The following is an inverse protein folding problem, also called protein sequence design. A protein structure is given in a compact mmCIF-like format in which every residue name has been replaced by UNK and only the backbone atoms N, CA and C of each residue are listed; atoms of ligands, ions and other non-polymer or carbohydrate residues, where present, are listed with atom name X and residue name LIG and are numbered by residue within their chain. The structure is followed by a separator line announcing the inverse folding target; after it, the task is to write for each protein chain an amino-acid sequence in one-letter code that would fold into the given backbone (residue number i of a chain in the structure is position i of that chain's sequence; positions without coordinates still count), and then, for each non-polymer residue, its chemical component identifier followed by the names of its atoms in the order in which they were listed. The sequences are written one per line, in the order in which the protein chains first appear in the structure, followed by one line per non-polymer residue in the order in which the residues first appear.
data_IF_515696216755
#
_entry.id   IF_515696216755
#
_cell.length_a   1.000
_cell.length_b   1.000
_cell.length_c   1.000
_cell.angle_alpha   90.00
_cell.angle_beta   90.00
_cell.angle_gamma   90.00
#
_symmetry.space_group_name_H-M   'P 1'
#
loop_
_entity.id
_entity.type
_entity.pdbx_description
1 polymer ?
#
# COMPACT_ATOMS: atom_id res chain seq x y z
N UNK A 1 -15.24 43.23 18.02
CA UNK A 1 -14.57 43.24 19.18
C UNK A 1 -13.39 42.33 18.82
N UNK A 2 -12.49 42.54 20.06
CA UNK A 2 -10.62 41.22 19.69
C UNK A 2 -11.31 39.99 19.34
N UNK A 3 -12.04 39.25 19.73
CA UNK A 3 -12.86 38.22 19.44
C UNK A 3 -13.29 38.06 18.29
N UNK A 4 -14.18 38.88 17.30
CA UNK A 4 -14.17 38.99 15.89
C UNK A 4 -13.03 38.64 15.27
N UNK A 5 -12.32 39.78 15.26
CA UNK A 5 -11.06 39.95 14.60
C UNK A 5 -10.14 38.26 14.56
N UNK A 6 -10.12 37.86 16.13
CA UNK A 6 -9.32 36.49 15.98
C UNK A 6 -9.45 35.51 15.46
N UNK A 7 -11.58 35.63 15.73
CA UNK A 7 -11.77 34.60 14.81
C UNK A 7 -12.51 34.54 13.04
N UNK A 8 -11.83 35.86 12.31
CA UNK A 8 -11.45 36.14 11.06
C UNK A 8 -10.42 35.51 10.78
N UNK A 9 -9.47 36.22 11.45
CA UNK A 9 -8.12 35.63 11.46
C UNK A 9 -7.57 34.53 11.08
N UNK A 10 -8.12 33.94 12.11
CA UNK A 10 -8.24 31.99 12.28
C UNK A 10 -8.93 31.51 10.89
N UNK A 11 -9.86 32.03 10.99
CA UNK A 11 -10.73 31.30 9.68
C UNK A 11 -9.80 31.43 7.96
N UNK A 12 -9.04 32.80 8.03
CA UNK A 12 -8.49 32.90 6.75
C UNK A 12 -7.43 32.47 6.58
N UNK A 13 -6.37 32.38 8.06
CA UNK A 13 -5.24 31.53 8.25
C UNK A 13 -5.66 29.56 7.92
N UNK A 14 -6.89 29.31 7.77
CA UNK A 14 -7.24 27.73 8.60
C UNK A 14 -7.07 27.53 6.10
N UNK A 15 -8.29 28.65 6.20
CA UNK A 15 -8.80 28.46 4.54
C UNK A 15 -7.16 28.61 3.40
N UNK A 16 -6.40 29.41 3.83
CA UNK A 16 -4.84 29.83 3.17
C UNK A 16 -3.87 28.44 3.42
N UNK A 17 -3.59 27.65 4.85
CA UNK A 17 -3.44 26.56 4.91
C UNK A 17 -4.29 25.24 4.21
N UNK A 18 -5.65 25.00 4.16
CA UNK A 18 -6.57 24.08 3.13
C UNK A 18 -6.32 24.12 1.83
N UNK A 19 -5.79 26.18 0.93
CA UNK A 19 -5.62 26.09 -0.15
C UNK A 19 -4.28 25.41 -0.46
N UNK A 20 -3.33 25.84 0.09
CA UNK A 20 -1.86 25.91 0.15
C UNK A 20 -2.08 24.01 0.15
N UNK A 21 -2.65 23.04 0.85
CA UNK A 21 -2.41 21.76 0.67
C UNK A 21 -2.61 21.30 -0.46
N UNK A 22 -4.41 21.98 -0.86
CA UNK A 22 -5.32 21.45 -1.84
C UNK A 22 -3.93 21.58 -3.38
N UNK A 23 -3.58 22.30 -3.52
CA UNK A 23 -2.77 23.17 -4.63
C UNK A 23 -1.58 21.87 -4.37
N UNK A 24 -0.85 21.76 -3.23
CA UNK A 24 0.23 20.43 -3.21
C UNK A 24 -0.12 19.29 -4.02
N UNK A 25 -1.21 19.12 -3.66
CA UNK A 25 -2.26 17.44 -4.02
C UNK A 25 -2.50 17.66 -5.25
N UNK A 26 -2.88 18.93 -5.92
CA UNK A 26 -3.10 18.77 -7.34
C UNK A 26 -1.57 18.87 -8.16
N UNK A 27 -0.32 19.59 -7.32
CA UNK A 27 0.75 19.33 -8.21
C UNK A 27 1.16 18.00 -8.11
N UNK A 28 1.35 17.22 -7.04
CA UNK A 28 1.36 15.64 -7.35
C UNK A 28 1.23 14.76 -8.14
N UNK A 29 -0.72 14.80 -8.22
CA UNK A 29 -1.27 14.34 -8.79
C UNK A 29 -0.80 14.80 -10.50
N UNK A 30 -0.37 16.19 -10.92
CA UNK A 30 0.03 16.38 -12.11
C UNK A 30 1.51 15.58 -12.42
N UNK A 31 2.64 15.58 -11.60
CA UNK A 31 3.74 15.37 -11.64
C UNK A 31 4.00 13.42 -11.94
N UNK A 32 2.76 13.18 -11.28
CA UNK A 32 2.61 11.40 -11.32
C UNK A 32 1.61 11.50 -12.32
N UNK A 33 1.28 11.78 -12.75
CA UNK A 33 0.47 11.33 -14.36
C UNK A 33 1.52 11.46 -15.28
N UNK A 34 2.42 13.00 -15.41
CA UNK A 34 3.34 13.30 -16.15
C UNK A 34 4.86 12.32 -16.47
N UNK A 35 5.03 11.83 -15.20
CA UNK A 35 5.85 10.95 -14.62
C UNK A 35 5.40 9.48 -15.73
N UNK A 36 4.00 8.98 -15.68
CA UNK A 36 3.52 7.58 -16.24
C UNK A 36 3.91 7.68 -17.59
N UNK A 37 3.75 8.85 -18.23
CA UNK A 37 3.79 8.60 -19.78
C UNK A 37 5.63 8.16 -19.99
N UNK A 38 6.44 8.89 -19.57
CA UNK A 38 8.03 8.20 -20.24
C UNK A 38 8.01 7.18 -19.68
N UNK A 39 7.78 6.96 -18.41
CA UNK A 39 7.90 5.32 -17.72
C UNK A 39 7.16 4.47 -18.78
N UNK A 40 6.13 4.40 -19.14
CA UNK A 40 5.54 3.57 -20.39
C UNK A 40 6.01 3.49 -21.47
N UNK A 41 6.90 4.74 -21.98
CA UNK A 41 7.82 4.65 -23.29
C UNK A 41 8.87 3.53 -22.98
N UNK A 42 9.58 4.24 -22.06
CA UNK A 42 11.02 3.14 -21.55
C UNK A 42 11.13 2.17 -21.07
N UNK A 43 9.75 1.85 -20.67
CA UNK A 43 9.24 -0.31 -20.51
C UNK A 43 9.22 -0.47 -21.96
N UNK A 44 8.05 0.08 -22.48
CA UNK A 44 7.80 -0.28 -23.85
C UNK A 44 9.25 -0.42 -24.86
N UNK A 45 10.49 0.26 -24.84
CA UNK A 45 11.28 0.12 -25.39
C UNK A 45 12.28 -1.01 -25.06
N UNK A 46 12.33 -0.89 -23.53
CA UNK A 46 13.25 -2.02 -22.89
C UNK A 46 12.61 -3.15 -23.23
N UNK A 47 11.21 -3.69 -23.64
CA UNK A 47 10.53 -4.71 -24.18
C UNK A 47 10.71 -5.40 -25.46
N UNK A 48 11.00 -3.68 -26.04
CA UNK A 48 11.28 -3.99 -27.73
C UNK A 48 12.90 -4.75 -27.67
N UNK A 49 13.71 -3.98 -27.50
CA UNK A 49 14.93 -3.97 -26.83
C UNK A 49 15.38 -5.75 -26.34
N UNK A 50 14.79 -6.25 -25.94
CA UNK A 50 14.35 -7.62 -25.35
C UNK A 50 13.95 -8.57 -26.37
N UNK A 51 13.19 -8.01 -27.50
CA UNK A 51 13.03 -8.99 -28.40
C UNK A 51 13.86 -8.99 -29.54
N UNK A 52 14.79 -8.08 -29.37
CA UNK A 52 16.68 -8.35 -30.50
C UNK A 52 17.43 -9.53 -29.89
N UNK A 53 18.85 -9.83 -30.92
CA UNK A 53 19.91 -10.22 -30.45
C UNK A 53 20.65 -9.06 -29.45
N UNK A 54 20.61 -9.68 -28.47
CA UNK A 54 21.60 -9.39 -26.99
C UNK A 54 23.04 -10.35 -26.97
N UNK A 55 23.86 -9.78 -26.82
CA UNK A 55 25.27 -10.21 -25.80
C UNK A 55 24.89 -10.19 -24.69
N UNK A 56 25.36 -11.16 -23.84
CA UNK A 56 25.64 -11.30 -22.36
C UNK A 56 25.41 -9.84 -21.84
N UNK A 57 26.38 -9.42 -22.12
CA UNK A 57 26.37 -7.72 -21.27
C UNK A 57 25.26 -6.74 -21.43
N UNK A 58 24.69 -6.87 -22.55
CA UNK A 58 23.52 -5.90 -22.83
C UNK A 58 22.23 -7.00 -22.46
N UNK A 59 22.92 -8.05 -22.39
CA UNK A 59 21.48 -8.92 -21.48
C UNK A 59 21.32 -8.44 -19.91
N UNK A 60 22.53 -8.18 -19.14
CA UNK A 60 22.63 -7.56 -17.96
C UNK A 60 22.33 -6.37 -17.98
N UNK A 61 22.76 -5.43 -18.55
CA UNK A 61 22.32 -4.35 -18.44
C UNK A 61 21.08 -4.06 -18.59
N UNK A 62 20.39 -4.58 -19.86
CA UNK A 62 18.83 -4.76 -19.65
C UNK A 62 18.43 -5.05 -18.75
N UNK A 63 17.71 -6.12 -18.24
CA UNK A 63 17.30 -6.42 -16.94
C UNK A 63 18.03 -5.26 -15.55
N UNK A 64 18.53 -5.05 -15.04
CA UNK A 64 18.88 -3.70 -14.58
C UNK A 64 18.49 -2.66 -15.00
N UNK A 65 18.34 -2.24 -16.00
CA UNK A 65 17.42 -1.23 -16.51
C UNK A 65 16.32 -1.31 -16.43
N UNK A 66 15.69 -2.58 -16.44
CA UNK A 66 13.96 -2.77 -16.40
C UNK A 66 13.75 -3.30 -15.24
N UNK A 67 14.81 -3.36 -13.88
CA UNK A 67 14.71 -3.28 -12.61
C UNK A 67 14.20 -2.08 -12.36
N UNK A 68 15.40 -0.75 -12.47
CA UNK A 68 15.46 0.15 -12.49
C UNK A 68 13.70 1.04 -12.76
N UNK A 69 13.01 1.09 -13.99
CA UNK A 69 11.50 1.64 -14.50
C UNK A 69 11.23 0.65 -13.20
N UNK A 70 10.46 -0.60 -13.17
CA UNK A 70 9.94 -0.99 -12.02
C UNK A 70 9.89 -0.73 -10.84
N UNK A 71 10.98 -0.31 -10.04
CA UNK A 71 11.14 0.35 -9.32
C UNK A 71 10.26 2.33 -9.02
N UNK A 72 10.91 2.84 -9.81
CA UNK A 72 9.91 3.97 -10.49
C UNK A 72 8.88 3.69 -10.47
N UNK A 73 8.25 2.73 -11.19
CA UNK A 73 6.76 2.65 -11.21
C UNK A 73 6.18 2.52 -10.64
N UNK A 74 6.38 1.87 -9.41
CA UNK A 74 6.14 1.20 -8.26
C UNK A 74 6.36 2.35 -7.23
N UNK A 75 7.21 3.99 -7.22
CA UNK A 75 7.00 5.00 -5.88
C UNK A 75 6.24 6.04 -6.69
N UNK A 76 5.80 6.33 -8.25
CA UNK A 76 4.87 6.96 -8.66
C UNK A 76 3.15 6.14 -8.61
N UNK A 77 3.52 4.97 -8.52
CA UNK A 77 2.32 4.55 -8.34
C UNK A 77 1.63 4.46 -6.40
N UNK A 78 2.41 4.79 -5.72
CA UNK A 78 2.66 4.89 -4.09
C UNK A 78 2.39 6.48 -3.83
N UNK A 79 3.27 6.95 -4.60
CA UNK A 79 2.88 8.99 -4.64
C UNK A 79 1.51 9.39 -5.22
N UNK A 80 0.52 8.66 -5.95
CA UNK A 80 -0.33 8.58 -6.55
C UNK A 80 -1.47 7.90 -5.69
N UNK A 81 -1.13 6.78 -5.16
CA UNK A 81 -1.86 6.57 -3.73
C UNK A 81 -2.39 7.40 -2.59
N UNK A 82 -1.00 7.97 -2.19
CA UNK A 82 -0.96 8.80 -0.81
C UNK A 82 -1.45 10.23 -1.53
N UNK A 83 -1.59 10.76 -2.34
CA UNK A 83 -2.16 11.83 -2.72
C UNK A 83 -3.68 11.70 -2.88
N UNK A 84 -3.97 10.38 -3.41
CA UNK A 84 -5.80 10.05 -2.98
C UNK A 84 -6.34 9.79 -1.95
N UNK A 85 -5.52 9.13 -0.82
CA UNK A 85 -5.92 9.53 0.37
C UNK A 85 -5.77 10.92 0.88
N UNK A 86 -5.32 11.42 0.76
CA UNK A 86 -4.97 12.91 1.41
C UNK A 86 -6.49 13.85 1.01
N UNK A 87 -6.90 13.34 -0.26
CA UNK A 87 -8.04 13.94 -1.18
C UNK A 87 -9.53 13.81 -0.51
N UNK A 88 -9.54 12.15 0.22
CA UNK A 88 -10.67 11.47 0.56
C UNK A 88 -10.96 12.02 2.11
N UNK A 89 -11.16 13.00 2.37
CA UNK A 89 -11.80 13.49 3.49
C UNK A 89 -12.36 12.65 4.28
N UNK A 90 -13.41 12.48 3.56
CA UNK A 90 -14.68 11.56 3.94
C UNK A 90 -14.63 10.20 4.13
N UNK A 91 -14.46 9.45 4.94
CA UNK A 91 -15.08 7.74 5.07
C UNK A 91 -16.54 7.26 4.14
N UNK A 92 -16.14 6.35 3.28
CA UNK A 92 -17.69 5.41 2.50
C UNK A 92 -17.42 4.56 3.87
N UNK A 93 -18.39 4.91 4.62
CA UNK A 93 -18.76 3.84 5.75
C UNK A 93 -19.88 3.05 5.07
N UNK A 94 -19.69 1.65 4.58
CA UNK A 94 -20.69 0.32 4.25
C UNK A 94 -20.54 -0.67 5.76
N UNK A 95 -21.63 -1.78 5.31
CA UNK A 95 -21.97 -2.57 5.93
C UNK A 95 -21.24 -3.76 5.44
N UNK A 96 -20.37 -3.96 6.32
CA UNK A 96 -19.23 -5.05 5.41
C UNK A 96 -19.77 -6.45 6.43
N UNK A 97 -19.97 -7.36 5.61
CA UNK A 97 -19.74 -9.11 6.28
C UNK A 97 -18.45 -9.50 6.77
N UNK A 98 -17.70 -9.52 7.79
CA UNK A 98 -16.18 -9.75 8.35
C UNK A 98 -15.61 -11.14 7.65
N UNK A 99 -16.99 -11.75 7.69
CA UNK A 99 -16.33 -13.13 7.55
C UNK A 99 -16.08 -13.44 5.36
N UNK A 100 -16.53 -12.38 4.72
CA UNK A 100 -16.65 -12.50 3.32
C UNK A 100 -15.33 -11.44 3.29
N UNK A 101 -15.21 -10.03 4.28
CA UNK A 101 -14.53 -9.19 3.83
C UNK A 101 -13.06 -10.38 4.26
N UNK A 102 -12.54 -11.51 4.90
CA UNK A 102 -11.67 -12.10 5.88
C UNK A 102 -11.27 -12.76 4.77
N UNK A 103 -12.71 -13.96 4.22
CA UNK A 103 -11.90 -15.03 2.80
C UNK A 103 -10.91 -13.83 1.52
N UNK A 104 -11.92 -12.88 1.34
CA UNK A 104 -11.37 -11.95 0.22
C UNK A 104 -9.75 -11.36 0.47
N UNK A 105 -9.57 -11.00 1.40
CA UNK A 105 -7.89 -10.73 2.13
C UNK A 105 -7.25 -12.04 1.90
N UNK A 106 -7.61 -13.23 2.54
CA UNK A 106 -7.22 -14.47 2.64
C UNK A 106 -7.09 -15.03 0.81
N UNK A 107 -8.22 -14.90 0.06
CA UNK A 107 -7.54 -15.42 -0.99
C UNK A 107 -6.28 -14.52 -1.60
N UNK A 108 -7.01 -13.12 -1.85
CA UNK A 108 -5.53 -12.37 -2.07
C UNK A 108 -4.14 -12.55 -1.93
N UNK A 109 -4.01 -13.12 -0.22
CA UNK A 109 -2.56 -13.08 -0.05
C UNK A 109 -2.25 -14.89 -0.15
N UNK A 110 -3.19 -15.72 -0.41
CA UNK A 110 -2.87 -16.78 -0.76
C UNK A 110 -2.37 -17.01 -2.22
N UNK A 111 -2.63 -15.97 -3.07
CA UNK A 111 -2.09 -15.84 -4.50
C UNK A 111 -0.98 -15.47 -4.78
N UNK A 112 -0.41 -14.41 -3.58
CA UNK A 112 0.81 -13.70 -3.39
C UNK A 112 1.62 -14.96 -3.04
N UNK A 113 1.40 -15.41 -1.83
CA UNK A 113 2.35 -16.93 -0.95
C UNK A 113 2.21 -17.34 -2.01
N UNK A 114 1.84 -18.06 -2.69
CA UNK A 114 1.87 -18.91 -3.65
C UNK A 114 2.91 -18.63 -4.87
N UNK A 115 3.38 -17.66 -5.51
CA UNK A 115 4.21 -17.48 -6.14
C UNK A 115 5.58 -17.26 -5.52
N UNK A 116 5.99 -17.27 -3.85
CA UNK A 116 6.85 -17.18 -3.25
C UNK A 116 7.00 -18.48 -2.57
N UNK A 117 6.58 -19.70 -2.83
CA UNK A 117 6.22 -21.08 -2.32
C UNK A 117 5.81 -20.77 -0.60
N UNK A 118 5.22 -19.94 -0.22
CA UNK A 118 5.02 -20.13 1.19
C UNK A 118 4.16 -20.66 1.75
N UNK A 119 4.23 -21.10 2.72
CA UNK A 119 2.79 -21.99 3.37
C UNK A 119 1.88 -21.11 3.88
N UNK A 120 0.92 -20.50 3.33
CA UNK A 120 -0.07 -19.73 4.49
C UNK A 120 -0.83 -20.52 4.82
N UNK A 121 -1.07 -20.04 6.40
CA UNK A 121 -2.18 -20.96 7.47
C UNK A 121 -2.93 -19.92 7.75
N UNK A 122 -4.54 -20.15 7.88
CA UNK A 122 -5.54 -18.96 8.41
C UNK A 122 -6.10 -20.08 9.36
N UNK A 123 -6.13 -19.23 10.60
CA UNK A 123 -7.30 -19.32 11.43
C UNK A 123 -8.33 -18.64 11.71
N UNK A 124 -9.25 -18.82 11.50
CA UNK A 124 -10.90 -17.97 11.28
C UNK A 124 -11.84 -18.77 11.93
N UNK A 125 -11.28 -19.36 13.08
CA UNK A 125 -12.48 -20.29 13.86
C UNK A 125 -13.48 -19.74 14.53
N UNK A 126 -13.51 -18.44 15.19
CA UNK A 126 -14.22 -17.31 15.62
C UNK A 126 -15.22 -16.22 15.32
N UNK A 127 -15.32 -16.01 13.79
CA UNK A 127 -15.90 -15.09 13.01
C UNK A 127 -17.02 -15.95 13.14
N UNK A 128 -18.59 -15.49 14.09
CA UNK A 128 -20.08 -15.42 13.30
C UNK A 128 -20.18 -15.35 11.93
N UNK A 129 -20.98 -16.03 11.36
CA UNK A 129 -21.53 -15.87 9.94
C UNK A 129 -22.35 -14.50 9.60
N UNK A 130 -22.83 -13.98 10.82
CA UNK A 130 -23.68 -12.50 10.92
C UNK A 130 -23.13 -11.48 11.14
N UNK A 131 -21.86 -11.58 11.95
CA UNK A 131 -21.19 -10.45 12.00
C UNK A 131 -20.81 -9.29 10.91
N UNK A 132 -20.94 -8.24 11.27
CA UNK A 132 -21.50 -7.18 9.90
C UNK A 132 -20.40 -5.87 10.79
N UNK A 133 -19.11 -5.36 10.20
CA UNK A 133 -18.46 -4.35 10.69
C UNK A 133 -18.86 -3.13 9.68
N UNK A 134 -19.14 -2.09 10.34
CA UNK A 134 -19.25 -0.25 9.42
C UNK A 134 -18.16 -0.13 9.08
N UNK A 135 -17.61 -0.10 8.01
CA UNK A 135 -16.25 0.18 7.85
C UNK A 135 -15.97 0.81 5.85
N UNK A 136 -15.05 1.52 5.79
CA UNK A 136 -14.63 1.95 4.22
C UNK A 136 -14.05 0.84 3.80
N UNK A 137 -14.47 -0.34 3.51
CA UNK A 137 -13.88 -1.48 2.95
C UNK A 137 -13.10 -1.31 1.94
N UNK A 138 -13.06 -0.56 0.66
CA UNK A 138 -11.56 -0.12 0.22
C UNK A 138 -10.82 0.21 0.72
N UNK A 139 -10.36 0.82 1.75
CA UNK A 139 -9.58 1.62 2.18
C UNK A 139 -8.87 0.42 3.35
N UNK A 140 -9.91 0.01 3.71
CA UNK A 140 -9.57 -1.19 4.61
C UNK A 140 -8.74 -2.42 4.17
N UNK A 141 -9.33 -2.74 2.54
CA UNK A 141 -8.74 -3.83 2.14
C UNK A 141 -7.19 -3.37 1.53
N UNK A 142 -6.95 -2.24 1.42
CA UNK A 142 -5.71 -1.31 0.91
C UNK A 142 -4.67 -1.44 2.22
N UNK A 143 -5.13 -1.34 3.46
CA UNK A 143 -4.41 -1.62 4.71
C UNK A 143 -4.10 -2.55 4.68
N UNK A 144 -4.23 -3.69 4.79
CA UNK A 144 -4.59 -4.65 4.99
C UNK A 144 -3.57 -5.42 3.31
N UNK A 145 -3.96 -4.99 2.69
CA UNK A 145 -2.56 -5.57 1.25
C UNK A 145 -1.61 -5.05 1.59
N UNK A 146 -1.17 -3.80 2.13
CA UNK A 146 -0.22 -3.47 2.17
C UNK A 146 0.76 -3.92 3.26
N UNK A 147 0.67 -4.50 4.38
CA UNK A 147 0.84 -5.17 5.68
C UNK A 147 1.00 -6.85 5.09
N UNK A 148 0.39 -7.34 4.50
CA UNK A 148 0.33 -8.67 3.76
C UNK A 148 1.07 -8.83 2.88
N UNK A 149 1.29 -7.96 1.93
CA UNK A 149 2.43 -7.84 0.83
C UNK A 149 3.94 -7.86 1.66
N UNK A 150 3.83 -6.78 2.28
CA UNK A 150 5.33 -6.70 2.89
C UNK A 150 5.48 -8.26 3.75
N UNK A 151 4.61 -8.53 4.59
CA UNK A 151 4.77 -10.04 5.13
C UNK A 151 5.00 -11.31 4.32
N UNK A 152 4.33 -10.94 2.77
CA UNK A 152 5.00 -12.15 2.13
C UNK A 152 6.37 -11.38 1.20
N UNK A 153 6.57 -10.77 0.87
CA UNK A 153 8.31 -9.92 0.54
C UNK A 153 8.91 -10.30 1.53
N UNK A 154 8.70 -10.47 2.84
CA UNK A 154 10.41 -10.50 4.10
C UNK A 154 9.92 -12.04 4.42
N UNK A 155 8.89 -13.00 4.06
CA UNK A 155 9.04 -14.47 4.30
C UNK A 155 9.58 -14.94 3.03
N UNK A 156 10.87 -16.18 4.34
CA UNK A 156 11.79 -16.59 3.07
C UNK A 156 10.93 -17.65 2.59
N UNK A 157 11.08 -17.84 1.35
CA UNK A 157 10.73 -19.31 0.36
C UNK A 157 10.53 -20.55 1.22
N UNK A 158 9.60 -21.16 0.92
CA UNK A 158 9.40 -22.77 1.55
C UNK A 158 8.86 -22.48 3.47
N UNK A 159 8.82 -21.19 3.60
CA UNK A 159 8.72 -21.15 5.12
C UNK A 159 6.86 -20.78 5.50
N UNK A 160 6.48 -20.41 6.44
CA UNK A 160 5.23 -20.47 6.85
C UNK A 160 4.68 -18.93 7.39
N UNK A 161 3.62 -18.62 6.65
CA UNK A 161 2.74 -17.32 7.01
C UNK A 161 1.59 -17.23 7.66
N UNK A 162 1.40 -17.18 9.12
CA UNK A 162 0.57 -16.94 9.59
C UNK A 162 -0.67 -16.20 9.80
N UNK A 163 -1.99 -16.27 9.43
CA UNK A 163 -3.01 -15.25 9.95
C UNK A 163 -3.70 -15.74 10.74
N UNK A 164 -4.55 -14.97 11.57
CA UNK A 164 -5.61 -15.33 12.68
C UNK A 164 -6.42 -13.83 12.23
N UNK A 165 -7.81 -14.32 12.21
CA UNK A 165 -8.73 -13.34 12.34
C UNK A 165 -9.89 -13.89 13.49
N UNK A 166 -10.01 -12.63 14.03
CA UNK A 166 -11.27 -13.26 15.06
C UNK A 166 -12.11 -11.77 15.66
N UNK A 167 -13.43 -11.79 16.27
CA UNK A 167 -14.10 -11.16 16.80
C UNK A 167 -14.59 -11.33 18.21
N UNK A 168 -13.64 -10.64 19.15
CA UNK A 168 -14.17 -10.51 20.29
C UNK A 168 -14.11 -8.91 21.15
N UNK A 169 -15.53 -9.13 21.91
CA UNK A 169 -15.64 -7.93 22.48
C UNK A 169 -15.88 -6.63 21.78
N UNK A 170 -16.56 -6.84 20.87
CA UNK A 170 -16.90 -6.03 19.63
C UNK A 170 -16.18 -5.33 18.66
N UNK A 171 -14.71 -6.02 19.19
CA UNK A 171 -13.20 -5.61 18.00
C UNK A 171 -13.40 -6.91 17.43
N UNK A 172 -12.90 -6.32 15.95
CA UNK A 172 -11.92 -7.04 15.05
C UNK A 172 -10.59 -7.01 14.99
N UNK A 173 -10.16 -7.91 15.58
CA UNK A 173 -8.91 -8.48 15.26
C UNK A 173 -8.10 -9.26 14.25
N UNK A 174 -7.04 -8.73 13.57
CA UNK A 174 -6.38 -9.03 13.01
C UNK A 174 -4.97 -9.55 12.88
N UNK A 175 -4.14 -10.41 13.26
CA UNK A 175 -3.12 -10.92 13.09
C UNK A 175 -2.18 -11.61 12.09
N UNK A 176 -1.21 -11.09 12.05
CA UNK A 176 -0.13 -11.63 10.69
C UNK A 176 0.99 -12.03 11.49
N UNK A 177 1.74 -13.12 11.14
CA UNK A 177 2.84 -13.90 11.78
C UNK A 177 3.74 -14.29 10.82
N UNK A 178 4.76 -13.47 10.15
CA UNK A 178 5.74 -13.85 9.16
C UNK A 178 6.82 -14.20 9.84
N UNK A 179 7.82 -15.11 9.11
CA UNK A 179 9.35 -16.31 9.61
C UNK A 179 10.31 -15.00 8.89
N UNK A 180 10.13 -13.30 8.60
CA UNK A 180 10.98 -12.88 8.20
C UNK A 180 11.92 -12.55 9.43
N UNK A 181 13.02 -11.70 8.55
CA UNK A 181 14.11 -11.15 9.81
C UNK A 181 13.68 -10.29 11.05
N UNK A 182 12.40 -10.10 10.98
CA UNK A 182 11.71 -8.91 12.32
C UNK A 182 12.46 -7.68 11.97
N UNK A 183 11.93 -6.49 12.63
CA UNK A 183 12.59 -4.85 12.40
C UNK A 183 13.83 -5.16 12.93
N UNK A 184 14.79 -4.53 12.24
CA UNK A 184 15.84 -3.77 13.08
C UNK A 184 15.32 -2.53 13.89
N UNK A 185 16.54 -2.21 14.69
CA UNK A 185 15.94 -0.87 16.37
C UNK A 185 15.56 0.09 15.43
N UNK A 186 16.14 0.63 14.20
CA UNK A 186 16.02 1.53 13.28
C UNK A 186 14.89 1.71 12.77
N UNK A 187 14.54 0.14 11.81
CA UNK A 187 13.18 -0.02 11.32
C UNK A 187 12.12 0.48 11.97
N UNK A 188 12.16 -0.12 13.47
CA UNK A 188 11.21 -0.05 14.48
C UNK A 188 10.55 1.86 14.65
N UNK A 189 11.74 2.69 14.93
CA UNK A 189 11.53 3.95 14.61
C UNK A 189 11.20 4.31 13.81
N UNK A 190 11.61 4.14 12.32
CA UNK A 190 11.24 4.50 11.08
C UNK A 190 10.48 4.26 10.19
N UNK A 191 9.76 3.08 10.44
CA UNK A 191 8.80 2.21 9.39
C UNK A 191 7.67 2.73 9.08
N UNK A 192 7.16 3.86 9.79
CA UNK A 192 5.92 4.72 9.83
C UNK A 192 6.58 5.91 8.41
N UNK A 193 7.35 6.12 8.38
CA UNK A 193 8.18 7.54 7.20
C UNK A 193 7.90 6.57 6.24
N UNK A 194 7.72 8.17 5.57
CA UNK A 194 7.12 7.93 4.28
C UNK A 194 8.68 7.26 3.59
N UNK A 195 8.27 6.36 2.16
CA UNK A 195 9.49 5.97 1.51
C UNK A 195 10.73 5.15 2.66
N UNK A 196 10.56 5.02 3.74
CA UNK A 196 11.40 4.11 4.05
C UNK A 196 11.68 2.88 3.89
N UNK A 197 12.50 2.42 3.40
CA UNK A 197 12.98 0.93 3.23
C UNK A 197 14.85 0.41 4.10
N UNK A 198 14.68 -0.57 4.55
CA UNK A 198 15.76 -0.92 5.12
C UNK A 198 16.63 -1.77 4.19
N UNK A 199 17.78 -1.47 3.98
CA UNK A 199 18.75 -1.67 2.81
C UNK A 199 19.18 -3.11 3.13
#
# INVERSE_FOLDING_TARGET
SGLDHMRIALRESLMENWKAEQDKQNQISALTHDLKTPLTVARGNAELLAMTSLDENQTDLLEHFQKGIAQVDAYVKELSELNKMSLKKTLTLEEVPVKEFVEDIYDQTLSLAQTKQINLVFDKKKIAKETIGNWDRSLLNRAFMNILSNAVEHTPSGSQLLLTARVEDDEFKFVCLDSGPGFSLESLEKATQLFYQED
#
